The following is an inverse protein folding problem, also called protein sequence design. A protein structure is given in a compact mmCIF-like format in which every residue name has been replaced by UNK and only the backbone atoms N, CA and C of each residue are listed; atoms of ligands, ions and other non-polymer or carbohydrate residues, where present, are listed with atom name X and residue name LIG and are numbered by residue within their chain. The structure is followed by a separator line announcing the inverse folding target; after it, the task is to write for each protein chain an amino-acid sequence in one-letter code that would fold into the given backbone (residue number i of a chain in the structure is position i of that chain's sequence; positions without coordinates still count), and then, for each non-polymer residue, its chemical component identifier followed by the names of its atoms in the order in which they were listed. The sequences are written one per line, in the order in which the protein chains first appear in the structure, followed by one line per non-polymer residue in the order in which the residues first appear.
data_IF_279773492323
#
_entry.id   IF_279773492323
#
_cell.length_a   1.000
_cell.length_b   1.000
_cell.length_c   1.000
_cell.angle_alpha   90.00
_cell.angle_beta   90.00
_cell.angle_gamma   90.00
#
_symmetry.space_group_name_H-M   'P 1'
#
loop_
_entity.id
_entity.type
_entity.pdbx_description
1 polymer ?
#
# COMPACT_ATOMS: atom_id res chain seq x y z
N UNK A 1 -14.79 2.68 -32.95
CA UNK A 1 -15.10 2.33 -31.03
C UNK A 1 -14.55 1.12 -30.74
N UNK A 2 -12.88 1.48 -30.80
CA UNK A 2 -12.62 -0.54 -30.16
C UNK A 2 -12.44 0.09 -28.63
N UNK A 3 -12.52 -0.76 -27.57
CA UNK A 3 -12.53 -1.13 -26.13
C UNK A 3 -10.62 -1.69 -26.60
N UNK A 4 -10.02 -0.80 -26.01
CA UNK A 4 -8.33 -1.08 -25.46
C UNK A 4 -8.23 -2.04 -24.75
N UNK A 5 -8.17 -3.06 -24.95
CA UNK A 5 -7.95 -4.46 -23.86
C UNK A 5 -6.44 -4.20 -23.63
N UNK A 6 -6.03 -3.73 -22.41
CA UNK A 6 -4.66 -4.37 -21.92
C UNK A 6 -4.28 -5.24 -21.63
N UNK A 7 -3.48 -5.77 -22.61
CA UNK A 7 -3.41 -7.61 -22.26
C UNK A 7 -1.85 -6.98 -21.65
N UNK A 8 -1.15 -7.43 -20.58
CA UNK A 8 0.16 -7.20 -20.52
C UNK A 8 0.82 -7.46 -18.40
N UNK A 9 0.54 -8.43 -17.82
CA UNK A 9 0.97 -8.58 -16.86
C UNK A 9 0.11 -7.98 -15.74
N UNK A 10 -0.75 -7.60 -15.33
CA UNK A 10 -1.14 -7.92 -14.09
C UNK A 10 -0.04 -7.90 -12.65
N UNK A 11 -0.22 -7.32 -11.76
CA UNK A 11 0.00 -7.30 -10.46
C UNK A 11 -1.04 -8.03 -9.96
N UNK A 12 -2.30 -7.58 -10.52
CA UNK A 12 -3.50 -8.76 -9.54
C UNK A 12 -3.95 -10.04 -10.00
N UNK A 13 -2.67 -10.84 -10.74
CA UNK A 13 -2.25 -11.80 -11.33
C UNK A 13 -2.11 -13.19 -10.94
N UNK A 14 -1.39 -12.79 -9.96
CA UNK A 14 -1.24 -14.48 -8.66
C UNK A 14 -2.37 -14.77 -8.47
N UNK A 15 -2.94 -16.18 -9.31
CA UNK A 15 -4.39 -16.79 -8.71
C UNK A 15 -3.77 -16.99 -7.33
N UNK A 16 -5.42 -16.32 -6.46
CA UNK A 16 -4.99 -16.96 -5.42
C UNK A 16 -4.98 -18.49 -4.85
N UNK A 17 -4.20 -18.73 -4.19
CA UNK A 17 -3.97 -20.36 -3.79
C UNK A 17 -5.01 -20.48 -2.95
N UNK A 18 -5.53 -21.92 -2.51
CA UNK A 18 -6.59 -22.53 -1.91
C UNK A 18 -5.68 -21.92 -0.09
N UNK A 19 -4.38 -22.26 0.14
CA UNK A 19 -3.85 -21.63 1.14
C UNK A 19 -3.86 -20.07 1.50
N UNK A 20 -3.91 -19.38 0.61
CA UNK A 20 -4.12 -18.10 0.78
C UNK A 20 -5.47 -17.63 1.34
N UNK A 21 -6.68 -18.27 1.16
CA UNK A 21 -8.10 -18.30 1.52
C UNK A 21 -7.96 -18.64 2.91
N UNK A 22 -7.23 -19.50 3.58
CA UNK A 22 -7.25 -19.51 4.91
C UNK A 22 -6.52 -18.41 5.71
N UNK A 23 -5.42 -18.28 4.83
CA UNK A 23 -4.94 -16.42 5.66
C UNK A 23 -5.89 -15.49 5.73
N UNK A 24 -6.16 -15.59 4.39
CA UNK A 24 -7.63 -14.36 4.32
C UNK A 24 -8.38 -14.13 5.09
N UNK A 25 -8.76 -15.57 5.74
CA UNK A 25 -9.82 -15.53 6.63
C UNK A 25 -9.52 -15.63 8.17
N UNK A 26 -8.24 -15.95 8.38
CA UNK A 26 -7.98 -15.54 9.56
C UNK A 26 -7.53 -14.09 10.15
N UNK A 27 -6.80 -13.47 8.66
CA UNK A 27 -6.85 -11.91 9.05
C UNK A 27 -7.95 -11.11 9.36
N UNK A 28 -9.01 -11.48 8.27
CA UNK A 28 -10.29 -11.09 8.52
C UNK A 28 -11.12 -11.25 9.91
N UNK A 29 -10.71 -12.46 10.24
CA UNK A 29 -11.60 -13.23 11.75
C UNK A 29 -11.01 -11.80 12.88
N UNK A 30 -9.89 -12.17 12.60
CA UNK A 30 -8.84 -11.12 13.49
C UNK A 30 -8.82 -9.74 13.66
N UNK A 31 -9.26 -8.94 12.51
CA UNK A 31 -9.61 -7.85 12.17
C UNK A 31 -11.27 -7.09 12.57
N UNK A 32 -12.00 -8.54 12.24
CA UNK A 32 -13.44 -7.58 13.08
C UNK A 32 -13.76 -7.88 14.53
N UNK A 33 -13.09 -9.02 14.77
CA UNK A 33 -12.53 -8.80 16.12
C UNK A 33 -12.06 -7.54 17.16
N UNK A 34 -10.88 -7.13 16.41
CA UNK A 34 -10.44 -5.90 16.73
C UNK A 34 -11.60 -4.80 16.82
N UNK A 35 -12.45 -4.69 15.19
CA UNK A 35 -13.52 -3.78 15.32
C UNK A 35 -14.59 -3.93 15.99
N UNK A 36 -14.73 -4.96 16.77
CA UNK A 36 -15.87 -4.96 17.40
C UNK A 36 -15.46 -4.43 19.20
N UNK A 37 -14.25 -4.33 19.37
CA UNK A 37 -13.45 -4.70 20.63
C UNK A 37 -13.09 -2.87 20.51
N UNK A 38 -12.56 -2.57 19.77
CA UNK A 38 -11.81 -1.24 19.97
C UNK A 38 -12.85 0.15 18.95
N UNK A 39 -13.40 0.93 19.21
CA UNK A 39 -14.03 2.19 18.29
C UNK A 39 -12.65 2.43 17.37
N UNK A 40 -13.54 2.91 16.04
CA UNK A 40 -12.92 3.33 14.88
C UNK A 40 -11.55 2.38 14.80
N UNK A 41 -11.24 1.81 14.95
CA UNK A 41 -10.01 0.60 14.80
C UNK A 41 -9.02 0.28 13.60
N UNK A 42 -9.90 0.68 12.76
CA UNK A 42 -9.63 0.81 10.87
C UNK A 42 -8.86 2.47 10.82
N UNK A 43 -9.63 3.10 11.65
CA UNK A 43 -8.68 4.38 11.36
C UNK A 43 -7.32 4.66 12.26
N UNK A 44 -6.99 3.72 13.46
CA UNK A 44 -5.95 3.17 13.58
C UNK A 44 -4.74 2.78 13.12
N UNK A 45 -5.10 1.77 12.04
CA UNK A 45 -3.99 1.61 10.99
C UNK A 45 -3.79 2.10 10.12
N UNK A 46 -2.07 2.52 9.85
CA UNK A 46 -1.65 3.07 8.96
C UNK A 46 -0.93 1.93 7.07
N UNK A 47 -1.23 2.34 6.69
CA UNK A 47 -1.42 1.39 5.79
C UNK A 47 -0.04 1.84 4.67
N UNK A 48 0.27 0.98 4.30
CA UNK A 48 2.00 1.12 3.57
C UNK A 48 1.88 0.39 2.15
N UNK A 49 2.67 1.07 1.77
CA UNK A 49 2.64 0.52 -0.38
C UNK A 49 3.54 1.23 -1.25
N UNK A 50 4.01 0.86 -2.04
CA UNK A 50 5.14 1.50 -3.34
C UNK A 50 4.34 0.76 -4.42
N UNK A 51 4.47 2.25 -5.28
CA UNK A 51 3.71 2.72 -6.69
C UNK A 51 4.33 3.35 -7.30
N UNK A 52 5.03 2.82 -8.80
CA UNK A 52 5.84 3.39 -9.56
C UNK A 52 4.93 3.97 -11.03
N UNK A 53 5.46 5.55 -11.27
CA UNK A 53 4.89 6.34 -12.03
C UNK A 53 6.12 6.74 -13.10
N UNK A 54 5.93 6.73 -14.42
CA UNK A 54 6.76 6.34 -15.65
C UNK A 54 6.19 7.31 -16.31
N UNK A 55 7.33 8.25 -17.66
CA UNK A 55 6.84 9.40 -17.82
C UNK A 55 6.12 8.75 -19.38
N UNK A 56 6.86 7.78 -19.72
CA UNK A 56 6.36 7.11 -21.29
C UNK A 56 5.28 6.80 -20.56
N UNK A 57 3.97 6.95 -20.06
CA UNK A 57 2.73 6.06 -19.39
C UNK A 57 2.68 4.32 -19.39
N UNK A 58 3.76 3.99 -20.08
CA UNK A 58 3.84 2.47 -20.17
C UNK A 58 4.98 1.80 -18.25
N UNK A 59 3.60 0.86 -17.99
CA UNK A 59 3.84 -0.16 -16.60
C UNK A 59 5.09 -1.29 -17.31
N UNK A 60 6.36 -0.83 -16.46
CA UNK A 60 7.08 -1.60 -16.54
C UNK A 60 7.18 -2.25 -15.07
N UNK A 61 6.81 -3.30 -14.48
CA UNK A 61 6.85 -4.12 -13.13
C UNK A 61 7.78 -4.11 -12.90
N UNK A 62 9.70 -4.24 -13.39
CA UNK A 62 10.54 -4.92 -13.45
C UNK A 62 11.89 -3.91 -13.20
N UNK A 63 11.10 -2.37 -12.38
CA UNK A 63 12.11 -1.66 -12.09
C UNK A 63 12.22 -0.73 -11.42
N UNK A 64 12.37 -0.29 -9.91
CA UNK A 64 12.07 0.11 -8.97
C UNK A 64 13.12 1.16 -9.30
N UNK A 65 12.56 2.91 -8.71
CA UNK A 65 13.23 4.12 -8.54
C UNK A 65 12.30 4.38 -7.45
N UNK A 66 13.50 4.96 -6.85
CA UNK A 66 12.93 5.84 -5.49
C UNK A 66 13.90 6.76 -5.28
N UNK A 67 13.12 7.86 -5.18
CA UNK A 67 13.81 9.27 -4.68
C UNK A 67 13.63 9.86 -3.32
N UNK A 68 14.18 10.51 -2.77
CA UNK A 68 13.77 11.40 -1.60
C UNK A 68 14.88 12.63 -1.68
N UNK A 69 14.43 14.11 -1.32
CA UNK A 69 15.06 15.09 -1.92
C UNK A 69 16.53 15.26 -0.35
N UNK A 70 16.41 14.38 0.25
CA UNK A 70 17.81 14.60 0.95
C UNK A 70 18.21 13.00 0.64
N UNK A 71 19.48 12.76 -0.03
CA UNK A 71 20.06 11.30 0.13
C UNK A 71 21.66 11.63 0.46
N UNK A 72 22.43 11.24 1.35
CA UNK A 72 24.13 11.86 1.39
C UNK A 72 24.59 11.40 -0.29
N UNK A 73 24.50 10.19 -0.83
CA UNK A 73 25.03 9.97 -2.21
C UNK A 73 24.24 9.49 -3.59
N UNK A 74 24.56 11.00 -3.77
CA UNK A 74 23.27 11.02 -5.17
C UNK A 74 24.26 10.35 -6.29
N UNK A 75 23.41 9.56 -6.69
CA UNK A 75 23.87 8.71 -8.27
C UNK A 75 23.04 8.77 -9.26
N UNK A 76 23.75 9.37 -10.41
CA UNK A 76 23.14 9.85 -11.78
C UNK A 76 22.21 8.64 -12.34
N UNK A 77 20.80 8.15 -12.44
CA UNK A 77 19.93 7.89 -12.94
C UNK A 77 19.99 6.25 -13.15
N UNK A 78 20.86 5.39 -12.85
CA UNK A 78 20.61 4.35 -12.69
C UNK A 78 19.34 3.45 -11.83
N UNK A 79 18.68 2.57 -12.10
CA UNK A 79 17.95 1.72 -12.04
C UNK A 79 18.23 0.71 -10.57
N UNK A 80 17.06 1.64 -9.05
CA UNK A 80 17.56 1.32 -8.03
C UNK A 80 16.51 0.36 -7.25
N UNK A 81 16.70 -1.07 -7.47
CA UNK A 81 15.96 -2.00 -6.72
C UNK A 81 15.91 -1.48 -4.90
N UNK A 82 14.58 -1.03 -4.52
CA UNK A 82 14.49 -0.68 -2.92
C UNK A 82 14.85 -2.19 -2.28
N UNK A 83 16.16 -2.29 -1.92
CA UNK A 83 16.38 -3.52 -1.00
C UNK A 83 16.41 -2.72 0.49
N UNK A 84 16.57 -3.88 0.94
CA UNK A 84 16.10 -4.06 2.45
C UNK A 84 16.44 -2.97 3.72
N UNK A 85 17.68 -2.44 3.11
CA UNK A 85 18.62 -0.99 3.66
C UNK A 85 17.88 -0.01 3.33
N UNK A 86 17.92 0.72 1.72
CA UNK A 86 16.68 1.64 1.49
C UNK A 86 15.37 1.45 2.00
N UNK A 87 14.58 0.46 2.07
CA UNK A 87 13.70 0.18 2.70
C UNK A 87 13.63 0.78 3.99
N UNK A 88 14.93 0.39 5.10
CA UNK A 88 14.94 0.57 6.27
C UNK A 88 15.25 2.07 6.90
N UNK A 89 15.96 2.79 5.62
CA UNK A 89 16.59 4.21 5.48
C UNK A 89 15.24 5.22 5.31
N UNK A 90 14.20 4.51 4.36
CA UNK A 90 13.03 5.03 4.73
C UNK A 90 12.14 5.46 5.90
N UNK A 91 11.99 4.29 6.03
CA UNK A 91 11.18 3.97 7.65
C UNK A 91 11.79 5.14 8.47
N UNK A 92 13.27 4.90 8.81
CA UNK A 92 14.14 5.32 10.14
C UNK A 92 14.01 6.77 10.08
N UNK A 93 14.33 7.33 8.46
CA UNK A 93 14.75 8.76 8.42
C UNK A 93 13.57 9.62 7.80
N UNK A 94 12.38 9.41 7.42
CA UNK A 94 10.95 10.22 6.89
C UNK A 94 10.05 9.77 7.50
N UNK A 95 9.63 8.13 7.66
CA UNK A 95 8.04 7.63 8.55
C UNK A 95 7.99 7.93 9.65
N UNK A 96 9.40 7.77 10.63
CA UNK A 96 9.37 7.51 11.95
C UNK A 96 9.38 8.67 12.34
N UNK A 97 10.29 9.68 11.70
CA UNK A 97 10.38 11.02 11.71
C UNK A 97 9.53 12.33 12.03
N UNK A 98 8.68 11.70 10.43
CA UNK A 98 7.16 12.68 10.75
C UNK A 98 6.01 12.01 11.56
N UNK A 99 6.38 10.64 11.76
CA UNK A 99 5.45 10.35 13.14
C UNK A 99 5.69 10.56 14.46
N UNK A 100 7.13 10.95 14.68
CA UNK A 100 7.18 11.62 16.19
C UNK A 100 6.54 12.78 16.63
N UNK A 101 5.84 13.45 15.77
CA UNK A 101 5.11 14.89 15.88
C UNK A 101 3.76 14.09 15.97
N UNK A 102 2.84 13.02 15.86
CA UNK A 102 2.10 12.68 15.92
C UNK A 102 1.96 11.23 17.41
N UNK A 103 0.71 10.99 17.47
CA UNK A 103 0.61 9.81 18.97
C UNK A 103 0.42 8.34 18.21
N UNK A 104 2.33 8.30 18.09
CA UNK A 104 2.29 6.33 17.71
C UNK A 104 1.71 5.18 18.56
N UNK A 105 1.59 6.00 19.39
CA UNK A 105 1.20 4.69 20.85
C UNK A 105 -0.21 4.28 20.23
N UNK A 106 -0.98 4.84 19.79
CA UNK A 106 -2.49 4.09 19.19
C UNK A 106 -1.99 3.32 18.15
N UNK A 107 -1.36 3.75 17.25
CA UNK A 107 -1.52 3.13 15.46
C UNK A 107 -0.41 1.95 14.93
N UNK A 108 -1.33 1.00 14.57
CA UNK A 108 -0.95 0.45 14.12
C UNK A 108 -0.25 0.01 12.01
N UNK A 109 0.90 -0.73 12.22
CA UNK A 109 1.55 -0.33 10.82
C UNK A 109 1.50 -1.70 10.07
N UNK A 110 1.01 -1.23 8.88
CA UNK A 110 0.62 -2.06 7.87
C UNK A 110 1.27 -2.35 6.88
N UNK A 111 2.60 -3.69 6.41
CA UNK A 111 2.79 -3.53 4.94
C UNK A 111 2.82 -4.96 4.83
N UNK A 112 3.05 -5.31 3.38
CA UNK A 112 2.85 -6.32 2.55
C UNK A 112 4.00 -7.46 2.73
N UNK A 113 3.94 -8.68 1.64
CA UNK A 113 4.99 -9.53 1.47
C UNK A 113 6.02 -9.20 0.94
N UNK A 114 5.85 -8.15 0.48
CA UNK A 114 7.71 -8.07 -0.39
C UNK A 114 8.92 -8.41 0.53
N UNK A 115 9.69 -8.76 0.03
CA UNK A 115 11.02 -8.80 0.09
C UNK A 115 12.02 -8.04 0.84
N UNK A 116 11.71 -6.69 0.79
CA UNK A 116 12.33 -5.65 1.74
C UNK A 116 11.63 -5.56 2.84
N UNK A 117 9.96 -5.37 3.13
CA UNK A 117 9.66 -5.63 4.08
C UNK A 117 9.51 -7.02 5.05
N UNK A 118 9.68 -8.05 4.49
CA UNK A 118 9.79 -9.42 5.38
C UNK A 118 11.14 -9.56 6.12
N UNK A 119 12.17 -8.74 5.94
CA UNK A 119 13.88 -9.05 6.16
C UNK A 119 14.18 -9.00 8.11
N UNK A 120 14.83 -9.50 8.16
CA UNK A 120 14.62 -9.86 9.05
C UNK A 120 15.24 -8.10 10.50
N UNK A 121 15.77 -7.78 9.58
CA UNK A 121 16.34 -6.19 10.07
C UNK A 121 15.43 -5.59 10.30
N UNK A 122 13.73 -5.32 8.61
CA UNK A 122 13.06 -4.60 8.64
C UNK A 122 11.77 -4.96 10.12
N UNK A 123 11.65 -6.09 10.17
CA UNK A 123 10.86 -6.64 11.29
C UNK A 123 11.23 -6.03 12.38
N UNK A 124 12.55 -6.55 12.75
CA UNK A 124 12.92 -6.32 14.09
C UNK A 124 12.53 -4.62 14.78
N UNK A 125 13.53 -3.82 13.17
CA UNK A 125 12.94 -2.41 13.35
C UNK A 125 12.03 -1.61 13.39
N UNK A 126 10.65 -2.54 12.92
CA UNK A 126 9.38 -2.24 12.57
C UNK A 126 8.80 -2.84 14.20
N UNK A 127 8.90 -3.43 14.67
CA UNK A 127 9.10 -4.34 15.87
C UNK A 127 9.34 -3.28 17.48
N UNK A 128 10.49 -2.69 17.28
CA UNK A 128 11.01 -1.97 18.04
C UNK A 128 10.56 -0.41 18.08
N UNK A 129 9.42 -0.12 16.89
CA UNK A 129 8.97 0.81 16.80
C UNK A 129 7.41 0.70 16.79
N UNK A 130 6.25 -0.37 16.51
CA UNK A 130 5.53 -0.53 16.65
C UNK A 130 4.88 -1.52 17.68
N UNK A 131 5.49 -2.47 18.45
CA UNK A 131 5.38 -3.07 19.29
C UNK A 131 4.70 -4.68 18.31
N UNK A 132 3.73 -4.54 19.09
CA UNK A 132 2.60 -6.16 18.93
C UNK A 132 1.72 -5.41 17.81
N UNK A 133 1.86 -4.03 17.79
CA UNK A 133 1.07 -3.18 16.65
C UNK A 133 1.30 -3.61 15.14
N UNK A 134 1.98 -4.84 14.68
CA UNK A 134 2.66 -4.91 13.24
C UNK A 134 1.72 -5.49 12.69
N UNK A 135 1.16 -5.21 11.60
CA UNK A 135 0.87 -6.13 10.34
C UNK A 135 1.44 -6.48 9.48
N UNK A 136 2.13 -7.89 9.49
CA UNK A 136 2.98 -8.32 8.18
C UNK A 136 2.79 -9.61 8.31
N UNK A 137 3.69 -10.39 7.09
CA UNK A 137 3.83 -11.51 7.04
C UNK A 137 4.52 -12.22 7.98
N UNK A 138 5.63 -11.65 8.70
CA UNK A 138 6.73 -11.89 9.92
C UNK A 138 6.05 -11.18 11.11
N UNK A 139 4.94 -10.48 10.93
CA UNK A 139 4.56 -9.43 12.08
C UNK A 139 4.26 -10.49 13.20
N UNK A 140 3.52 -9.65 14.20
CA UNK A 140 2.54 -9.78 15.66
C UNK A 140 1.20 -10.59 14.72
N UNK A 141 0.64 -9.73 13.80
CA UNK A 141 -0.41 -10.28 13.29
C UNK A 141 0.13 -10.26 11.59
N UNK A 142 -0.63 -12.00 11.06
CA UNK A 142 0.29 -12.10 9.86
C UNK A 142 -0.90 -11.56 8.73
N UNK A 143 0.05 -10.47 7.91
CA UNK A 143 -0.80 -9.91 6.53
C UNK A 143 -0.87 -11.30 5.76
N UNK A 144 -2.06 -11.80 5.17
CA UNK A 144 -2.31 -12.47 3.61
C UNK A 144 -1.45 -11.99 2.86
N UNK A 145 -1.35 -13.32 2.05
CA UNK A 145 -0.09 -12.93 0.56
C UNK A 145 -1.28 -12.53 0.04
N UNK A 146 -1.12 -12.02 -1.25
CA UNK A 146 -1.67 -11.55 -2.28
C UNK A 146 -3.35 -11.15 -2.26
N UNK A 147 -3.20 -10.03 -0.86
CA UNK A 147 -4.48 -9.41 -0.68
C UNK A 147 -4.17 -7.69 -1.09
N UNK A 148 -4.14 -7.45 -2.26
CA UNK A 148 -4.14 -6.14 -2.73
C UNK A 148 -6.14 -5.74 -2.59
N UNK A 149 -7.06 -6.34 -2.57
CA UNK A 149 -8.22 -5.90 -2.54
C UNK A 149 -8.49 -5.59 -0.85
N UNK A 150 -7.25 -5.70 0.02
CA UNK A 150 -7.80 -5.63 1.38
C UNK A 150 -6.70 -4.04 1.59
N UNK A 151 -5.96 -4.00 0.71
CA UNK A 151 -5.06 -2.25 0.95
C UNK A 151 -6.01 -1.42 0.32
N UNK A 152 -6.05 -0.03 1.30
CA UNK A 152 -6.55 0.98 0.21
C UNK A 152 -5.82 1.51 -0.68
N UNK A 153 -4.43 1.64 -0.71
CA UNK A 153 -3.57 2.34 -1.87
C UNK A 153 -3.36 1.14 -2.67
N UNK A 154 -3.77 0.07 -2.50
CA UNK A 154 -4.16 -0.52 -4.37
C UNK A 154 -5.39 -0.38 -4.71
N UNK A 155 -6.43 -0.75 -3.69
CA UNK A 155 -7.86 -1.13 -4.67
C UNK A 155 -8.33 0.23 -4.57
N UNK A 156 -7.78 1.54 -4.02
CA UNK A 156 -8.04 3.10 -4.45
C UNK A 156 -7.00 3.78 -4.50
N UNK A 157 -6.08 3.72 -3.89
CA UNK A 157 -5.46 5.64 -3.79
C UNK A 157 -4.59 5.63 -5.23
N UNK A 158 -3.61 4.14 -5.61
CA UNK A 158 -2.80 4.30 -6.71
C UNK A 158 -3.44 4.22 -8.16
N UNK A 159 -4.81 4.02 -8.19
CA UNK A 159 -5.49 4.06 -9.63
C UNK A 159 -6.13 5.32 -9.59
N UNK A 160 -6.37 5.74 -8.52
CA UNK A 160 -7.23 7.38 -8.71
C UNK A 160 -5.72 8.11 -8.69
N UNK A 161 -4.82 8.22 -8.08
CA UNK A 161 -4.10 9.07 -8.03
C UNK A 161 -3.26 9.21 -9.76
N UNK A 162 -2.60 8.02 -10.13
CA UNK A 162 -2.53 8.04 -11.81
C UNK A 162 -3.71 8.10 -12.77
N UNK A 163 -4.76 8.11 -12.55
CA UNK A 163 -5.67 8.56 -13.28
C UNK A 163 -5.83 10.04 -13.21
N UNK A 164 -5.34 10.90 -12.52
CA UNK A 164 -4.94 12.41 -12.57
C UNK A 164 -3.93 13.11 -12.57
N UNK A 165 -2.98 11.94 -12.20
CA UNK A 165 -1.25 12.48 -12.46
C UNK A 165 -1.16 12.80 -14.40
N UNK A 166 -1.56 11.73 -15.41
CA UNK A 166 -1.51 11.51 -16.49
C UNK A 166 -2.28 12.47 -17.08
N UNK A 167 -3.35 13.11 -16.36
CA UNK A 167 -4.43 13.81 -17.48
C UNK A 167 -3.42 14.63 -18.61
N UNK A 168 -2.36 15.23 -17.78
CA UNK A 168 -1.76 16.70 -18.43
C UNK A 168 -0.38 15.62 -18.90
N UNK A 169 -0.27 14.44 -19.53
CA UNK A 169 0.64 14.12 -19.99
C UNK A 169 1.84 14.69 -19.50
N UNK A 170 2.24 14.31 -18.52
CA UNK A 170 3.88 14.95 -18.16
C UNK A 170 5.08 14.36 -18.73
N UNK A 171 5.58 15.43 -19.57
CA UNK A 171 7.06 14.99 -20.32
C UNK A 171 8.47 15.22 -20.21
N UNK A 172 8.26 15.67 -18.48
CA UNK A 172 9.86 15.41 -17.52
C UNK A 172 9.23 14.85 -16.00
N UNK A 173 10.53 15.19 -15.35
CA UNK A 173 10.23 14.36 -14.16
C UNK A 173 9.46 15.17 -13.14
N UNK A 174 10.19 16.39 -13.17
CA UNK A 174 9.81 17.68 -12.54
C UNK A 174 8.29 17.75 -12.69
N UNK A 175 7.89 17.47 -13.85
CA UNK A 175 6.16 17.64 -13.87
C UNK A 175 5.60 16.79 -13.68
N UNK A 176 5.90 15.16 -13.48
CA UNK A 176 5.60 14.09 -12.97
C UNK A 176 5.53 14.72 -11.29
N UNK A 177 6.45 14.34 -10.96
CA UNK A 177 6.67 15.33 -9.38
C UNK A 177 5.55 15.86 -9.18
N UNK A 178 5.51 17.23 -9.17
CA UNK A 178 4.83 18.56 -8.84
C UNK A 178 3.00 17.77 -9.15
N UNK A 179 2.87 16.99 -10.34
CA UNK A 179 1.61 16.18 -10.77
C UNK A 179 1.14 15.41 -9.39
N UNK A 180 1.75 14.57 -9.02
CA UNK A 180 1.69 13.77 -7.96
C UNK A 180 2.00 14.30 -6.65
N UNK A 181 2.38 15.27 -6.47
CA UNK A 181 2.19 16.54 -5.22
C UNK A 181 1.29 17.28 -4.66
N UNK A 182 0.78 17.33 -5.92
CA UNK A 182 -0.49 18.41 -6.25
C UNK A 182 -1.63 17.39 -6.03
N UNK A 183 -1.85 16.47 -6.60
CA UNK A 183 -2.83 15.46 -6.67
C UNK A 183 -3.31 14.35 -5.65
N UNK A 184 -1.48 14.32 -4.78
CA UNK A 184 -2.11 13.83 -3.13
C UNK A 184 -2.58 15.01 -2.36
N UNK A 185 -2.09 16.09 -2.63
CA UNK A 185 -2.72 17.40 -1.50
C UNK A 185 -4.02 17.44 -1.75
N UNK A 186 -4.96 17.21 -3.25
CA UNK A 186 -5.87 17.65 -3.46
C UNK A 186 -6.71 16.66 -3.29
N UNK A 187 -6.05 15.37 -2.35
CA UNK A 187 -7.26 14.61 -1.87
C UNK A 187 -7.59 14.73 -0.26
N UNK A 188 -9.33 14.69 -0.66
CA UNK A 188 -9.85 15.34 0.49
C UNK A 188 -10.07 14.28 1.57
N UNK A 189 -10.07 14.97 3.24
CA UNK A 189 -10.42 13.53 4.29
C UNK A 189 -11.68 13.01 3.96
N UNK A 190 -12.48 13.17 3.51
CA UNK A 190 -14.14 13.09 2.96
C UNK A 190 -13.69 11.64 2.43
N UNK A 191 -13.24 11.65 1.11
CA UNK A 191 -12.72 10.66 0.01
C UNK A 191 -11.98 9.75 1.33
N UNK A 192 -10.66 10.18 1.74
CA UNK A 192 -10.51 8.65 2.57
C UNK A 192 -11.43 8.05 3.66
N UNK A 193 -12.06 9.30 4.12
CA UNK A 193 -13.25 8.27 5.09
C UNK A 193 -14.37 7.80 4.59
N UNK A 194 -14.29 7.41 3.29
CA UNK A 194 -15.66 6.65 2.53
C UNK A 194 -14.41 5.48 2.22
N UNK A 195 -13.22 5.94 1.57
CA UNK A 195 -12.06 4.38 1.51
C UNK A 195 -12.14 3.52 2.33
N UNK A 196 -11.69 4.02 3.58
CA UNK A 196 -11.78 3.43 5.04
C UNK A 196 -13.15 2.62 5.39
N UNK A 197 -14.37 3.21 5.24
CA UNK A 197 -15.14 2.43 5.24
C UNK A 197 -15.54 1.49 4.43
N UNK A 198 -15.09 1.54 3.13
CA UNK A 198 -15.03 0.56 2.11
C UNK A 198 -14.35 -0.36 2.44
N UNK A 199 -13.74 0.08 3.66
CA UNK A 199 -12.27 -1.66 4.18
C UNK A 199 -12.99 -2.66 4.72
N UNK A 200 -14.05 -2.05 5.89
CA UNK A 200 -15.15 -3.06 6.60
C UNK A 200 -16.16 -3.92 5.76
N UNK A 201 -16.72 -3.63 4.84
CA UNK A 201 -17.84 -3.71 3.52
C UNK A 201 -16.48 -5.05 2.96
N UNK A 202 -15.20 -4.88 2.86
CA UNK A 202 -14.60 -5.59 1.85
C UNK A 202 -14.00 -6.91 2.93
N UNK A 203 -13.62 -6.64 4.00
CA UNK A 203 -13.41 -7.84 5.18
C UNK A 203 -14.81 -8.49 5.40
N UNK A 204 -16.77 -8.27 5.72
CA UNK A 204 -17.57 -8.63 5.61
C UNK A 204 -17.20 -10.02 4.20
N UNK A 205 -17.05 -8.68 2.97
CA UNK A 205 -16.99 -9.85 1.61
C UNK A 205 -16.56 -11.47 1.87
N UNK A 206 -15.40 -10.90 1.93
CA UNK A 206 -13.90 -11.74 2.33
C UNK A 206 -14.15 -12.69 3.19
N UNK A 207 -15.27 -12.64 4.27
CA UNK A 207 -15.61 -13.59 5.60
C UNK A 207 -16.49 -14.39 4.47
N UNK A 208 -17.74 -13.48 4.26
CA UNK A 208 -18.75 -14.38 3.51
C UNK A 208 -18.61 -15.28 2.27
N UNK A 209 -17.07 -14.49 1.64
CA UNK A 209 -16.92 -15.30 0.18
C UNK A 209 -15.91 -16.61 0.52
N UNK A 210 -15.61 -16.86 1.60
CA UNK A 210 -14.77 -17.49 2.45
C UNK A 210 -13.17 -17.49 1.73
N UNK A 211 -13.01 -16.52 1.67
CA UNK A 211 -11.42 -15.67 1.72
C UNK A 211 -11.18 -15.53 0.40
N UNK A 212 -12.50 -15.71 -0.84
CA UNK A 212 -11.92 -15.43 -2.12
C UNK A 212 -12.22 -13.96 -2.22
N UNK A 213 -11.21 -14.02 -3.72
CA UNK A 213 -10.86 -12.13 -4.08
C UNK A 213 -11.98 -11.67 -3.87
N UNK A 214 -12.54 -10.62 -3.79
CA UNK A 214 -13.31 -9.18 -4.09
C UNK A 214 -13.28 -9.68 -5.70
N UNK A 215 -14.40 -9.64 -6.56
CA UNK A 215 -14.30 -9.10 -8.06
C UNK A 215 -14.22 -7.69 -7.97
N UNK A 216 -13.47 -7.21 -8.94
CA UNK A 216 -12.73 -5.67 -8.86
C UNK A 216 -14.41 -4.46 -9.25
N UNK A 217 -14.39 -4.28 -7.62
CA UNK A 217 -15.32 -3.21 -7.74
C UNK A 217 -14.83 -1.55 -8.30
N UNK A 218 -15.79 -1.23 -9.35
CA UNK A 218 -15.38 0.10 -9.65
C UNK A 218 -16.36 1.00 -9.32
N UNK A 219 -15.13 2.03 -8.39
CA UNK A 219 -15.82 3.06 -7.44
C UNK A 219 -16.94 3.79 -8.03
N UNK A 220 -18.04 4.20 -8.59
CA UNK A 220 -18.70 5.21 -8.97
C UNK A 220 -18.82 5.81 -7.81
N UNK A 221 -17.52 6.88 -8.06
CA UNK A 221 -17.34 8.01 -7.19
C UNK A 221 -18.58 9.17 -6.76
#
# INVERSE_FOLDING_TARGET
MGAVQCSGNDITGLAIHQNDHQARRRFVEWAQNEIAVVPDFHKRILFSDEAHFWLNGYVNKQNCRIWSEANPQVDEGHNVTVNGDRYRAIITNFLILELNNHDVQELWFQQDGATCHIGRATIDLLKDTFGDRLISRFGPVNWPPRSCDLTPLDYFLWGYVKSLVYEDKPQTLDHLEDNIRRVIADIRPQMLQKVIENWTSRLDYIRASRGSPMPEIIFKM
#
